data_IF_840134979975
#
_entry.id   IF_840134979975
#
_cell.length_a   1.000
_cell.length_b   1.000
_cell.length_c   1.000
_cell.angle_alpha   90.00
_cell.angle_beta   90.00
_cell.angle_gamma   90.00
#
_symmetry.space_group_name_H-M   'P 1'
#
loop_
_entity.id
_entity.type
_entity.pdbx_description
1 polymer ?
#
# COMPACT_ATOMS: atom_id res chain seq x y z
N UNK A 1 26.90 -27.27 1.50
CA UNK A 1 26.51 -26.20 2.39
C UNK A 1 24.71 -26.11 1.68
N UNK A 2 23.84 -26.51 2.66
CA UNK A 2 22.56 -26.28 1.62
C UNK A 2 21.83 -25.24 1.56
N UNK A 3 21.77 -24.23 0.70
CA UNK A 3 21.54 -22.88 0.92
C UNK A 3 19.61 -22.91 1.52
N UNK A 4 19.45 -23.22 2.81
CA UNK A 4 17.99 -22.47 3.21
C UNK A 4 16.83 -21.78 2.50
N UNK A 5 15.78 -22.06 1.65
CA UNK A 5 14.97 -21.26 1.07
C UNK A 5 14.24 -20.59 2.05
N UNK A 6 14.69 -19.27 2.25
CA UNK A 6 14.67 -18.52 3.26
C UNK A 6 12.65 -18.44 3.10
N UNK A 7 11.78 -19.54 3.78
CA UNK A 7 10.39 -19.02 3.93
C UNK A 7 10.26 -17.51 4.68
N UNK A 8 9.32 -16.66 4.10
CA UNK A 8 9.10 -15.80 4.56
C UNK A 8 8.34 -16.05 5.58
N UNK A 9 8.26 -15.58 6.96
CA UNK A 9 7.68 -15.68 8.23
C UNK A 9 6.14 -14.53 7.47
N UNK A 10 4.95 -15.17 8.14
CA UNK A 10 3.99 -14.36 7.76
C UNK A 10 4.47 -12.65 8.37
N UNK A 11 4.84 -12.19 9.47
CA UNK A 11 5.04 -11.14 9.90
C UNK A 11 6.01 -10.08 8.97
N UNK A 12 6.86 -10.94 8.68
CA UNK A 12 7.90 -10.16 7.44
C UNK A 12 7.13 -9.75 6.59
N UNK A 13 6.00 -10.64 5.69
CA UNK A 13 5.13 -10.45 4.83
C UNK A 13 4.12 -9.01 5.10
N UNK A 14 3.74 -9.17 6.31
CA UNK A 14 2.98 -8.43 6.56
C UNK A 14 3.29 -6.74 6.67
N UNK A 15 5.08 -6.60 7.37
CA UNK A 15 5.60 -6.04 7.23
C UNK A 15 6.01 -5.53 5.98
N UNK A 16 6.58 -5.83 5.06
CA UNK A 16 6.94 -5.84 4.05
C UNK A 16 5.53 -5.07 2.89
N UNK A 17 4.24 -5.42 3.24
CA UNK A 17 2.71 -4.95 2.56
C UNK A 17 2.58 -3.21 3.11
N UNK A 18 2.57 -3.63 4.57
CA UNK A 18 2.66 -2.22 5.50
C UNK A 18 3.72 -1.38 4.51
N UNK A 19 5.06 -1.69 4.53
CA UNK A 19 5.82 -0.62 3.80
C UNK A 19 5.79 -0.35 2.67
N UNK A 20 4.79 -0.43 1.47
CA UNK A 20 4.91 -0.28 0.36
C UNK A 20 3.65 1.24 -0.03
N UNK A 21 3.12 1.42 0.70
CA UNK A 21 2.60 3.09 1.01
C UNK A 21 3.72 3.82 0.71
N UNK A 22 3.65 5.00 0.17
CA UNK A 22 4.29 6.19 0.69
C UNK A 22 3.33 7.26 1.84
N UNK A 23 2.46 7.04 1.93
CA UNK A 23 1.67 7.49 2.71
C UNK A 23 2.11 6.93 4.79
N UNK A 24 3.48 7.83 4.74
CA UNK A 24 3.70 7.10 6.47
C UNK A 24 2.71 7.49 7.29
N UNK A 25 3.37 6.58 8.53
CA UNK A 25 2.59 6.80 10.13
C UNK A 25 0.82 6.59 9.19
N UNK A 26 0.15 6.02 8.29
CA UNK A 26 -0.99 5.48 8.32
C UNK A 26 -1.10 4.29 7.63
N UNK A 27 -2.34 2.65 8.00
CA UNK A 27 -2.00 1.88 7.23
C UNK A 27 -3.31 2.25 6.39
N UNK A 28 -3.59 1.43 5.45
CA UNK A 28 -4.68 1.37 4.68
C UNK A 28 -5.52 0.21 4.89
N UNK A 29 -6.70 0.40 5.68
CA UNK A 29 -7.38 -0.69 6.57
C UNK A 29 -8.89 -0.55 5.33
N UNK A 30 -9.50 -1.19 5.82
CA UNK A 30 -11.11 -1.93 4.84
C UNK A 30 -12.10 -0.75 5.26
N UNK A 31 -12.09 0.16 6.45
CA UNK A 31 -12.86 1.47 6.82
C UNK A 31 -11.92 2.32 5.53
N UNK A 32 -10.91 2.48 5.31
CA UNK A 32 -10.79 4.08 4.22
C UNK A 32 -11.36 3.67 2.96
N UNK A 33 -11.39 2.58 2.66
CA UNK A 33 -11.93 2.09 1.12
C UNK A 33 -12.98 2.17 1.48
N UNK A 34 -14.03 1.76 2.28
CA UNK A 34 -15.24 1.95 2.70
C UNK A 34 -15.61 3.57 2.78
N UNK A 35 -15.32 4.31 3.09
CA UNK A 35 -15.27 5.79 3.26
C UNK A 35 -14.97 6.63 1.96
N UNK A 36 -13.74 6.10 1.50
CA UNK A 36 -13.62 6.52 0.12
C UNK A 36 -14.86 6.25 -0.77
N UNK A 37 -15.67 4.62 -0.75
CA UNK A 37 -17.10 4.76 -1.30
C UNK A 37 -17.93 5.41 -1.07
N UNK A 38 -18.26 5.63 0.52
CA UNK A 38 -18.96 6.53 1.29
C UNK A 38 -19.09 8.41 0.06
N UNK A 39 -17.85 8.29 0.11
CA UNK A 39 -17.32 9.73 -0.54
C UNK A 39 -18.15 9.75 -2.13
N UNK A 40 -17.99 8.96 -2.71
CA UNK A 40 -17.94 8.65 -4.61
C UNK A 40 -19.37 8.49 -4.55
N UNK A 41 -20.42 8.07 -3.18
CA UNK A 41 -21.82 7.53 -3.07
C UNK A 41 -22.51 9.61 -2.70
N UNK A 42 -21.84 9.84 -2.40
CA UNK A 42 -22.29 11.38 -1.77
C UNK A 42 -22.75 12.73 -2.30
N UNK A 43 -23.29 13.52 -2.01
CA UNK A 43 -23.08 14.95 -3.01
C UNK A 43 -21.71 15.46 -3.01
N UNK A 44 -21.11 15.24 -2.30
CA UNK A 44 -19.72 16.01 -2.45
C UNK A 44 -18.95 15.12 -3.88
N UNK A 45 -19.16 14.30 -4.18
CA UNK A 45 -18.64 13.67 -5.24
C UNK A 45 -19.36 14.30 -6.62
N UNK A 46 -20.59 14.85 -6.43
CA UNK A 46 -21.73 15.09 -7.70
C UNK A 46 -21.42 14.91 -8.89
N UNK A 47 -19.83 15.26 -9.08
CA UNK A 47 -19.53 15.66 -10.82
C UNK A 47 -18.22 15.06 -10.79
N UNK A 48 -18.19 13.95 -10.01
CA UNK A 48 -17.10 12.43 -10.23
C UNK A 48 -17.51 11.73 -11.29
N UNK A 49 -17.23 11.62 -11.87
CA UNK A 49 -17.70 10.09 -12.59
C UNK A 49 -16.80 9.62 -13.60
N UNK A 50 -16.65 8.38 -14.37
CA UNK A 50 -15.49 7.46 -14.75
C UNK A 50 -14.25 7.50 -14.40
N UNK A 51 -14.28 7.94 -12.98
CA UNK A 51 -12.84 8.28 -12.46
C UNK A 51 -12.45 6.91 -11.45
N UNK A 52 -11.39 6.26 -11.56
CA UNK A 52 -10.89 5.00 -10.50
C UNK A 52 -10.19 5.91 -9.68
N UNK A 53 -10.93 6.03 -8.39
CA UNK A 53 -10.32 6.31 -6.92
C UNK A 53 -9.61 5.19 -6.47
N UNK A 54 -7.92 5.47 -6.70
CA UNK A 54 -7.34 4.50 -5.84
C UNK A 54 -6.92 4.50 -4.59
N UNK A 55 -7.26 4.01 -3.39
CA UNK A 55 -7.19 3.90 -2.09
C UNK A 55 -6.22 3.32 -1.43
N UNK A 56 -4.35 3.47 -1.85
CA UNK A 56 -3.37 2.51 -1.48
C UNK A 56 -2.20 3.52 -1.06
N UNK A 57 -2.34 4.23 -0.68
CA UNK A 57 -1.44 5.00 0.74
C UNK A 57 -0.39 5.58 -0.66
N UNK A 58 -0.98 5.65 -1.99
CA UNK A 58 0.70 6.46 -2.85
C UNK A 58 1.19 5.23 -3.50
N UNK A 59 0.96 3.89 -3.34
CA UNK A 59 1.85 2.83 -3.91
C UNK A 59 1.85 2.65 -5.16
N UNK A 60 0.77 3.09 -5.70
CA UNK A 60 0.57 3.20 -7.13
C UNK A 60 1.14 4.15 -8.10
N UNK A 61 1.46 5.73 -7.35
CA UNK A 61 1.90 6.49 -7.58
C UNK A 61 3.22 6.85 -7.81
N UNK A 62 3.45 5.74 -6.77
CA UNK A 62 5.57 5.67 -6.24
C UNK A 62 6.04 4.60 -6.52
N UNK A 63 6.66 4.27 -7.66
CA UNK A 63 7.06 3.20 -7.86
C UNK A 63 8.92 3.30 -7.10
N UNK A 64 8.84 3.86 -5.67
CA UNK A 64 10.26 3.45 -4.78
C UNK A 64 10.16 2.30 -4.31
N UNK A 65 10.42 1.44 -4.82
CA UNK A 65 10.65 -0.23 -4.35
C UNK A 65 11.71 0.30 -3.48
N UNK A 66 12.01 0.23 -2.53
CA UNK A 66 13.46 0.55 -1.54
C UNK A 66 13.87 -0.44 -1.02
N UNK A 67 14.68 -1.39 -2.17
CA UNK A 67 15.56 -2.65 -2.12
C UNK A 67 16.51 -2.31 -1.10
N UNK A 68 17.03 -3.21 -0.22
CA UNK A 68 17.92 -2.91 0.57
C UNK A 68 19.13 -2.91 0.43
N UNK A 69 19.54 -1.74 0.10
CA UNK A 69 20.98 -1.59 -0.48
C UNK A 69 22.30 -2.23 0.09
N UNK A 70 22.60 -3.15 0.45
CA UNK A 70 23.58 -3.93 0.78
C UNK A 70 24.79 -3.43 0.36
N UNK A 71 25.68 -2.37 1.01
CA UNK A 71 26.23 -1.43 0.96
C UNK A 71 27.54 -2.09 1.36
N UNK A 72 28.06 -3.18 0.82
CA UNK A 72 28.53 -4.01 1.60
C UNK A 72 30.46 -3.19 1.41
N UNK A 73 30.95 -2.49 2.69
CA UNK A 73 32.18 -2.40 3.01
C UNK A 73 33.20 -3.60 2.64
#
# INVERSE_FOLDING_TARGET
MAGAGAACTRDQIVAIIKGLGELKGAVCEEVDVARAALYLASDDAKYVTGHNLVVDGGFTAFKTLQFPTTHTS
#
